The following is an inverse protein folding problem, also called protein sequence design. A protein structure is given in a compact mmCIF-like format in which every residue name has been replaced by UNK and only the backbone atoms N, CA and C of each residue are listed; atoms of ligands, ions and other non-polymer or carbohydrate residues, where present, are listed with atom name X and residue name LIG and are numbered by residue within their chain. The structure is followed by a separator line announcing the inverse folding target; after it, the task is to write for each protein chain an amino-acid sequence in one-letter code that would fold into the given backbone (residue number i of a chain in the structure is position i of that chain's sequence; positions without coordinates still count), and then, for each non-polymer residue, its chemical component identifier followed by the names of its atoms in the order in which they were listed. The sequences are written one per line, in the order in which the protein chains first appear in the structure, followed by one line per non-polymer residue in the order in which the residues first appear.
data_IF_939290139402
#
_entry.id   IF_939290139402
#
_cell.length_a   1.000
_cell.length_b   1.000
_cell.length_c   1.000
_cell.angle_alpha   90.00
_cell.angle_beta   90.00
_cell.angle_gamma   90.00
#
_symmetry.space_group_name_H-M   'P 1'
#
loop_
_entity.id
_entity.type
_entity.pdbx_description
1 polymer ?
#
# COMPACT_ATOMS: atom_id res chain seq x y z
N UNK A 1 75.98 -28.14 -6.08
CA UNK A 1 76.63 -28.76 -7.09
C UNK A 1 76.08 -29.04 -7.81
N UNK A 2 75.57 -28.95 -9.19
CA UNK A 2 74.95 -29.74 -10.21
C UNK A 2 72.80 -29.48 -9.73
N UNK A 3 71.85 -28.97 -10.50
CA UNK A 3 71.54 -29.02 -11.69
C UNK A 3 70.58 -30.35 -11.62
N UNK A 4 68.99 -30.28 -12.02
CA UNK A 4 68.19 -29.60 -13.03
C UNK A 4 68.07 -30.08 -13.99
N UNK A 5 66.48 -30.30 -14.63
CA UNK A 5 66.06 -30.70 -15.92
C UNK A 5 66.07 -31.78 -15.98
N UNK A 6 64.41 -31.93 -16.97
CA UNK A 6 63.57 -33.53 -17.24
C UNK A 6 63.79 -34.46 -17.13
N UNK A 7 62.47 -35.16 -16.98
CA UNK A 7 61.67 -35.88 -18.18
C UNK A 7 60.70 -37.55 -18.01
N UNK A 8 59.49 -37.55 -18.28
CA UNK A 8 58.45 -37.25 -19.06
C UNK A 8 57.54 -37.73 -19.34
N UNK A 9 56.15 -37.04 -19.47
CA UNK A 9 54.94 -37.86 -20.11
C UNK A 9 53.81 -38.98 -19.83
N UNK A 10 52.69 -39.45 -19.59
CA UNK A 10 51.61 -40.15 -20.42
C UNK A 10 50.99 -41.22 -19.13
N UNK A 11 49.45 -41.28 -19.09
CA UNK A 11 48.51 -40.80 -19.95
C UNK A 11 47.38 -40.62 -19.15
N UNK A 12 45.98 -41.05 -19.81
CA UNK A 12 44.57 -40.41 -19.93
C UNK A 12 43.37 -41.35 -19.15
N UNK A 13 42.98 -41.31 -18.24
CA UNK A 13 41.85 -41.44 -18.00
C UNK A 13 40.80 -40.83 -16.78
N UNK A 14 39.54 -40.16 -16.44
CA UNK A 14 38.87 -39.61 -18.14
C UNK A 14 37.78 -38.50 -17.62
N UNK A 15 36.72 -38.27 -18.23
CA UNK A 15 35.85 -36.78 -17.72
C UNK A 15 34.82 -36.57 -16.89
N UNK A 16 34.41 -35.57 -16.56
CA UNK A 16 33.75 -35.02 -16.11
C UNK A 16 33.57 -33.66 -16.33
N UNK A 17 32.78 -32.95 -17.28
CA UNK A 17 32.32 -31.66 -17.42
C UNK A 17 32.27 -30.77 -16.45
N UNK A 18 32.21 -29.57 -15.81
CA UNK A 18 32.32 -28.78 -14.80
C UNK A 18 30.91 -28.28 -15.15
N UNK A 19 29.98 -28.41 -13.91
CA UNK A 19 28.27 -28.31 -14.28
C UNK A 19 28.41 -26.25 -14.08
N UNK A 20 27.74 -25.74 -15.17
CA UNK A 20 27.87 -24.95 -15.53
C UNK A 20 26.94 -23.84 -14.69
N UNK A 21 27.84 -22.41 -13.97
CA UNK A 21 27.13 -21.56 -12.74
C UNK A 21 25.96 -20.99 -14.14
N UNK A 22 24.65 -21.13 -14.62
CA UNK A 22 23.90 -20.55 -14.74
C UNK A 22 23.72 -19.34 -14.07
N UNK A 23 24.54 -18.26 -13.68
CA UNK A 23 24.38 -16.48 -13.02
C UNK A 23 23.38 -16.54 -13.27
N UNK A 24 21.72 -16.38 -12.40
CA UNK A 24 21.05 -15.74 -12.59
C UNK A 24 21.37 -13.67 -13.15
N UNK A 25 21.59 -13.48 -13.82
CA UNK A 25 22.08 -12.32 -14.36
C UNK A 25 20.71 -11.39 -14.91
N UNK A 26 20.51 -10.62 -13.90
CA UNK A 26 19.38 -9.27 -13.94
C UNK A 26 19.04 -9.02 -15.08
N UNK A 27 18.34 -9.74 -15.84
CA UNK A 27 17.80 -9.42 -17.35
C UNK A 27 17.08 -7.81 -17.42
N UNK A 28 18.02 -7.32 -18.80
CA UNK A 28 17.79 -5.73 -18.58
C UNK A 28 16.26 -5.83 -19.56
N UNK A 29 15.83 -4.70 -19.06
CA UNK A 29 14.38 -4.25 -19.35
C UNK A 29 14.35 -4.53 -20.83
N UNK A 30 15.19 -4.01 -21.56
CA UNK A 30 15.62 -4.82 -23.14
C UNK A 30 15.12 -5.94 -23.53
N UNK A 31 16.11 -6.87 -22.83
CA UNK A 31 16.05 -7.88 -23.47
C UNK A 31 15.04 -9.32 -22.87
N UNK A 32 13.94 -8.31 -21.68
CA UNK A 32 12.50 -8.85 -21.60
C UNK A 32 11.59 -8.37 -22.72
N UNK A 33 12.19 -7.62 -23.19
CA UNK A 33 10.85 -7.24 -24.58
C UNK A 33 11.54 -7.50 -25.63
N UNK A 34 12.57 -7.73 -26.09
CA UNK A 34 12.78 -8.39 -27.13
C UNK A 34 12.72 -9.98 -26.97
N UNK A 35 12.46 -10.57 -25.86
CA UNK A 35 12.09 -12.09 -26.05
C UNK A 35 10.37 -12.01 -26.57
N UNK A 36 9.91 -11.01 -25.56
CA UNK A 36 8.34 -10.96 -25.70
C UNK A 36 7.54 -10.40 -27.08
N UNK A 37 9.00 -9.77 -27.76
CA UNK A 37 8.52 -9.06 -28.98
C UNK A 37 8.30 -10.45 -30.58
N UNK A 38 8.89 -12.07 -29.86
CA UNK A 38 9.17 -13.20 -30.76
C UNK A 38 7.67 -14.23 -30.25
N UNK A 39 6.40 -13.17 -29.28
CA UNK A 39 5.94 -14.27 -28.93
C UNK A 39 4.58 -13.30 -29.91
N UNK A 40 4.54 -12.79 -30.75
CA UNK A 40 3.66 -11.87 -31.43
C UNK A 40 2.48 -11.39 -31.91
N UNK A 41 2.58 -10.67 -30.64
CA UNK A 41 1.74 -9.29 -31.05
C UNK A 41 1.71 -8.52 -32.32
N UNK A 42 1.00 -8.59 -33.31
CA UNK A 42 1.07 -7.71 -34.03
C UNK A 42 0.29 -6.41 -34.06
N UNK A 43 0.66 -4.85 -34.94
CA UNK A 43 -0.01 -4.02 -35.19
C UNK A 43 -1.24 -3.85 -34.74
N UNK A 44 -1.27 -3.28 -33.57
CA UNK A 44 -1.66 -1.74 -33.43
C UNK A 44 -1.66 -1.19 -31.83
N UNK A 45 -1.04 0.48 -31.44
CA UNK A 45 -0.30 1.11 -30.38
C UNK A 45 0.75 0.54 -29.50
N UNK A 46 1.72 0.16 -29.91
CA UNK A 46 3.16 -0.14 -29.42
C UNK A 46 3.19 1.16 -28.95
N UNK A 47 3.18 2.24 -28.81
CA UNK A 47 2.84 3.17 -27.13
C UNK A 47 2.50 3.16 -26.32
N UNK A 48 1.21 2.44 -26.31
CA UNK A 48 0.48 2.54 -25.42
C UNK A 48 0.59 0.99 -24.32
N UNK A 49 0.82 -0.44 -25.77
CA UNK A 49 1.16 -1.52 -24.58
C UNK A 49 2.69 -1.32 -24.25
N UNK A 50 3.67 -0.38 -24.54
CA UNK A 50 5.18 -0.31 -23.76
C UNK A 50 4.49 0.49 -22.77
N UNK A 51 3.73 1.43 -22.60
CA UNK A 51 3.16 1.52 -21.51
C UNK A 51 2.32 1.27 -20.54
N UNK A 52 1.47 0.46 -20.94
CA UNK A 52 0.78 -0.76 -20.06
C UNK A 52 1.71 -1.77 -19.65
N UNK A 53 2.68 -2.31 -20.52
CA UNK A 53 4.07 -3.11 -20.11
C UNK A 53 4.66 -2.80 -18.85
N UNK A 54 5.34 -1.08 -19.06
CA UNK A 54 5.74 -0.42 -18.11
C UNK A 54 5.24 -0.21 -16.70
N UNK A 55 3.87 -0.22 -16.93
CA UNK A 55 3.25 -0.21 -15.53
C UNK A 55 3.25 -1.08 -14.98
N UNK A 56 2.88 -2.27 -15.75
CA UNK A 56 2.82 -3.91 -14.98
C UNK A 56 3.65 -3.93 -14.55
N UNK A 57 5.18 -3.99 -14.92
CA UNK A 57 6.61 -4.30 -14.60
C UNK A 57 7.10 -3.35 -13.45
N UNK A 58 6.47 -2.37 -13.75
CA UNK A 58 6.33 -1.44 -12.10
C UNK A 58 5.45 -2.15 -11.28
N UNK A 59 4.80 -2.34 -11.29
CA UNK A 59 3.42 -2.80 -10.12
C UNK A 59 3.83 -4.38 -9.65
N UNK A 60 4.30 -4.78 -10.25
CA UNK A 60 5.08 -6.14 -10.30
C UNK A 60 6.52 -5.87 -9.21
N UNK A 61 7.02 -5.23 -9.67
CA UNK A 61 8.75 -4.74 -8.58
C UNK A 61 8.16 -3.88 -7.77
N UNK A 62 7.18 -3.11 -7.06
CA UNK A 62 6.34 -2.91 -6.14
C UNK A 62 6.01 -4.05 -5.54
N UNK A 63 4.51 -5.04 -6.13
CA UNK A 63 4.96 -6.49 -5.58
C UNK A 63 5.90 -7.07 -4.73
N UNK A 64 6.62 -7.46 -5.56
CA UNK A 64 8.05 -8.11 -4.88
C UNK A 64 8.46 -7.01 -3.83
N UNK A 65 9.22 -5.94 -3.98
CA UNK A 65 9.29 -5.13 -2.65
C UNK A 65 8.68 -5.20 -1.17
N UNK A 66 7.45 -5.14 -1.76
CA UNK A 66 6.53 -4.89 -0.43
C UNK A 66 6.71 -6.81 0.13
N UNK A 67 6.63 -7.43 -0.72
CA UNK A 67 6.81 -9.13 -0.03
C UNK A 67 8.22 -9.31 0.30
N UNK A 68 9.06 -8.44 -0.24
CA UNK A 68 10.48 -8.62 0.48
C UNK A 68 10.49 -7.86 2.15
N UNK A 69 9.82 -6.53 2.04
CA UNK A 69 9.87 -5.35 2.87
C UNK A 69 9.21 -6.50 4.38
N UNK A 70 7.83 -7.04 3.65
CA UNK A 70 7.12 -8.12 4.79
C UNK A 70 7.87 -9.24 5.42
N UNK A 71 8.72 -9.80 4.78
CA UNK A 71 9.73 -10.46 5.06
C UNK A 71 10.29 -10.43 6.19
N UNK A 72 11.16 -9.24 6.02
CA UNK A 72 12.41 -8.50 6.55
C UNK A 72 11.18 -8.64 8.08
N UNK A 73 10.12 -7.66 7.84
CA UNK A 73 9.70 -7.02 8.85
C UNK A 73 9.01 -8.24 10.04
N UNK A 74 8.44 -9.34 9.30
CA UNK A 74 8.68 -10.55 10.22
C UNK A 74 9.20 -10.95 11.21
N UNK A 75 10.47 -11.18 10.28
CA UNK A 75 12.11 -11.26 10.75
C UNK A 75 12.40 -10.55 11.85
N UNK A 76 12.20 -9.17 11.80
CA UNK A 76 12.54 -7.95 12.81
C UNK A 76 11.14 -8.31 14.17
N UNK A 77 10.22 -8.54 13.57
CA UNK A 77 9.55 -8.75 14.84
C UNK A 77 9.52 -9.63 15.80
N UNK A 78 10.10 -10.77 15.41
CA UNK A 78 10.49 -12.28 16.04
C UNK A 78 11.83 -11.85 16.86
N UNK A 79 12.63 -11.04 16.15
CA UNK A 79 14.00 -10.59 17.55
C UNK A 79 13.41 -9.60 18.41
N UNK A 80 11.77 -8.91 18.32
CA UNK A 80 11.63 -7.69 19.23
C UNK A 80 10.41 -8.75 20.19
N UNK A 81 10.08 -9.63 19.75
CA UNK A 81 10.20 -11.06 20.41
C UNK A 81 10.60 -11.74 21.70
N UNK A 82 11.79 -11.74 21.14
CA UNK A 82 12.63 -12.78 21.96
C UNK A 82 13.38 -11.65 22.88
N UNK A 83 12.66 -10.23 22.83
CA UNK A 83 13.94 -9.36 23.17
C UNK A 83 15.19 -8.77 23.21
N UNK A 84 15.67 -8.99 21.60
CA UNK A 84 16.57 -8.73 21.10
C UNK A 84 16.20 -7.61 19.93
N UNK A 85 16.55 -6.33 21.18
CA UNK A 85 15.90 -4.78 20.59
C UNK A 85 17.21 -4.28 19.44
N UNK A 86 18.17 -4.90 19.32
CA UNK A 86 19.51 -4.50 18.46
C UNK A 86 18.93 -4.59 17.22
N UNK A 87 19.29 -6.06 16.67
CA UNK A 87 18.73 -6.80 15.39
C UNK A 87 17.71 -5.97 15.18
N UNK A 88 16.23 -5.99 15.99
CA UNK A 88 14.80 -5.77 15.34
C UNK A 88 15.11 -4.37 15.10
N UNK A 89 15.88 -3.52 15.55
CA UNK A 89 16.60 -2.33 15.59
C UNK A 89 16.65 -1.89 13.94
N UNK A 90 17.98 -2.82 13.95
CA UNK A 90 18.67 -2.54 13.41
C UNK A 90 17.97 -3.26 11.65
N UNK A 91 17.62 -4.10 11.89
CA UNK A 91 16.02 -5.01 10.45
C UNK A 91 15.21 -3.72 10.26
N UNK A 92 14.45 -3.28 11.36
CA UNK A 92 14.03 -2.28 11.34
C UNK A 92 14.20 -0.44 10.38
N UNK A 93 15.09 -0.63 10.26
CA UNK A 93 15.97 0.83 9.95
C UNK A 93 16.59 0.53 8.33
N UNK A 94 16.59 -0.82 8.01
CA UNK A 94 17.00 -1.30 6.71
C UNK A 94 15.63 -1.04 5.67
N UNK A 95 14.55 -1.08 6.28
CA UNK A 95 13.00 -1.77 5.97
C UNK A 95 12.86 -0.02 5.33
N UNK A 96 13.15 0.81 6.71
CA UNK A 96 12.77 2.23 6.60
C UNK A 96 13.92 2.78 5.53
N UNK A 97 14.97 2.43 5.17
CA UNK A 97 15.82 2.86 3.87
C UNK A 97 15.66 2.42 2.59
N UNK A 98 14.60 0.93 2.10
CA UNK A 98 13.82 1.21 1.57
C UNK A 98 12.70 1.68 1.24
N UNK A 99 12.23 2.17 2.06
CA UNK A 99 10.42 2.85 2.18
C UNK A 99 10.18 3.37 3.54
N UNK A 100 10.64 4.47 3.41
CA UNK A 100 10.20 5.53 4.57
C UNK A 100 9.04 5.87 4.81
N UNK A 101 7.65 4.99 3.77
CA UNK A 101 6.46 5.10 4.61
C UNK A 101 6.10 4.39 5.35
N UNK A 102 7.03 2.80 5.55
CA UNK A 102 6.47 1.93 6.37
C UNK A 102 6.40 2.19 7.61
N UNK A 103 5.18 2.85 7.76
CA UNK A 103 4.60 2.83 9.77
C UNK A 103 5.07 1.79 10.76
N UNK A 104 4.78 0.75 10.01
CA UNK A 104 4.87 -0.58 11.39
C UNK A 104 6.48 -0.98 11.26
N UNK A 105 7.50 -0.59 10.73
CA UNK A 105 8.63 -0.48 10.65
C UNK A 105 9.39 0.78 11.43
N UNK A 106 8.67 1.39 11.46
CA UNK A 106 9.03 2.70 12.44
C UNK A 106 8.17 2.65 13.44
N UNK A 107 7.37 2.08 13.87
CA UNK A 107 6.20 1.36 15.37
C UNK A 107 7.78 0.78 16.05
N UNK A 108 8.23 0.02 15.35
CA UNK A 108 9.05 -1.12 15.60
C UNK A 108 10.26 -0.68 15.70
N UNK A 109 10.63 -0.24 15.21
CA UNK A 109 12.16 1.36 15.05
C UNK A 109 12.02 2.06 16.89
N UNK A 110 10.78 2.18 16.89
CA UNK A 110 10.55 3.51 18.21
C UNK A 110 10.17 2.40 18.86
N UNK A 111 9.48 1.37 19.52
CA UNK A 111 9.56 0.45 20.34
C UNK A 111 10.80 -0.33 20.44
N UNK A 112 11.87 -0.63 19.58
CA UNK A 112 12.61 -1.55 20.03
C UNK A 112 13.74 -0.48 20.65
N UNK A 113 14.37 0.90 20.40
CA UNK A 113 14.89 2.08 20.95
C UNK A 113 14.09 1.85 22.29
N UNK A 114 12.85 2.47 22.58
CA UNK A 114 12.12 2.92 24.04
C UNK A 114 12.69 1.57 24.95
N UNK A 115 13.24 0.42 24.58
CA UNK A 115 12.99 -1.06 25.37
C UNK A 115 14.95 -1.48 25.47
N UNK A 116 15.72 -0.99 24.45
CA UNK A 116 17.01 -1.34 24.22
C UNK A 116 18.13 -0.59 25.83
N UNK A 117 18.93 -1.67 26.19
CA UNK A 117 19.60 -1.42 26.60
C UNK A 117 18.59 -1.22 28.40
N UNK A 118 17.57 -1.59 28.26
CA UNK A 118 16.50 -2.04 29.40
C UNK A 118 17.15 -2.91 30.70
N UNK A 119 17.43 -2.91 31.89
CA UNK A 119 17.75 -3.15 32.65
C UNK A 119 16.44 -4.43 33.17
N UNK A 120 15.33 -4.45 32.80
CA UNK A 120 14.37 -5.32 33.21
C UNK A 120 13.27 -5.07 31.50
N UNK A 121 13.44 -6.00 30.61
CA UNK A 121 13.26 -5.42 29.14
C UNK A 121 11.71 -6.09 29.61
N UNK A 122 10.97 -7.02 30.54
CA UNK A 122 9.75 -7.52 30.11
C UNK A 122 9.03 -6.58 31.10
N UNK A 123 9.41 -5.82 31.58
CA UNK A 123 8.93 -4.73 32.69
C UNK A 123 8.60 -3.06 31.64
N UNK A 124 9.83 -2.97 31.22
CA UNK A 124 10.10 -1.83 30.30
C UNK A 124 8.83 -2.26 29.10
N UNK A 125 8.73 -3.48 28.62
CA UNK A 125 7.78 -3.33 27.57
C UNK A 125 6.59 -3.43 28.05
N UNK A 126 5.90 -3.80 28.98
CA UNK A 126 4.88 -3.60 29.55
C UNK A 126 4.22 -1.96 30.16
N UNK A 127 5.28 -1.41 30.66
CA UNK A 127 5.05 -0.16 30.92
C UNK A 127 4.98 0.96 29.42
N UNK A 128 6.01 0.65 28.80
CA UNK A 128 5.56 1.32 27.34
C UNK A 128 4.17 0.83 26.38
N UNK A 129 3.76 -0.15 26.65
CA UNK A 129 2.31 -0.62 26.10
C UNK A 129 1.11 -0.09 27.02
N UNK A 130 1.26 0.13 28.28
CA UNK A 130 0.36 0.13 29.24
C UNK A 130 0.09 2.26 29.05
N UNK A 131 1.49 2.73 28.71
CA UNK A 131 1.14 4.50 28.24
C UNK A 131 0.97 4.42 26.99
N UNK A 132 1.33 3.76 25.46
CA UNK A 132 0.67 3.64 24.40
C UNK A 132 -1.18 3.49 24.98
N UNK A 133 -0.88 2.47 25.05
CA UNK A 133 -2.65 2.25 25.70
C UNK A 133 -3.26 3.07 26.52
N UNK A 134 -3.03 4.08 27.40
CA UNK A 134 -3.34 5.11 28.09
C UNK A 134 -3.65 6.23 27.08
N UNK A 135 -2.56 7.08 26.52
CA UNK A 135 -2.74 7.97 25.47
C UNK A 135 -3.77 7.59 24.40
N UNK A 136 -3.96 6.25 24.00
CA UNK A 136 -5.13 5.90 22.76
C UNK A 136 -6.09 5.82 23.57
N UNK A 137 -6.44 5.91 25.03
CA UNK A 137 -7.94 5.95 25.41
C UNK A 137 -7.68 8.09 25.75
N UNK A 138 -7.01 8.59 26.22
CA UNK A 138 -6.78 10.00 26.39
C UNK A 138 -7.20 11.12 25.19
N UNK A 139 -6.66 10.37 23.67
CA UNK A 139 -7.32 10.80 22.72
C UNK A 139 -8.70 10.52 22.14
N UNK A 140 -9.13 9.25 22.33
CA UNK A 140 -10.58 8.86 22.13
C UNK A 140 -11.23 9.90 23.55
N UNK A 141 -11.30 10.23 24.35
CA UNK A 141 -12.23 11.27 25.54
C UNK A 141 -12.20 12.30 24.91
N UNK A 142 -10.94 12.69 23.92
CA UNK A 142 -10.38 14.14 23.48
C UNK A 142 -11.39 14.31 21.82
N UNK A 143 -12.12 13.16 21.56
CA UNK A 143 -12.78 12.87 20.23
C UNK A 143 -11.91 12.52 18.90
N UNK A 144 -10.36 12.59 19.36
CA UNK A 144 -9.22 12.34 18.28
C UNK A 144 -9.37 11.08 17.52
N UNK A 145 -11.09 9.99 17.29
CA UNK A 145 -10.94 8.73 17.05
C UNK A 145 -10.15 8.48 16.29
N UNK A 146 -9.68 9.00 14.90
CA UNK A 146 -8.59 8.69 13.69
C UNK A 146 -7.03 8.38 14.88
N UNK A 147 -6.61 9.07 15.75
CA UNK A 147 -5.56 9.07 16.40
C UNK A 147 -5.85 8.33 17.57
N UNK A 148 -6.94 8.19 18.40
CA UNK A 148 -6.97 6.90 19.31
C UNK A 148 -7.10 5.63 18.49
N UNK A 149 -7.25 5.44 17.11
CA UNK A 149 -7.96 4.18 16.51
C UNK A 149 -6.07 3.95 15.70
N UNK A 150 -5.52 4.84 15.34
CA UNK A 150 -3.94 4.56 15.36
C UNK A 150 -3.00 4.02 16.28
N UNK A 151 -3.17 4.79 17.67
CA UNK A 151 -2.73 4.37 18.63
C UNK A 151 -2.57 3.41 19.31
N UNK A 152 -4.04 2.71 19.11
CA UNK A 152 -4.26 1.41 19.73
C UNK A 152 -3.91 0.48 18.92
N UNK A 153 -3.90 0.41 17.34
CA UNK A 153 -3.25 0.09 16.63
C UNK A 153 -2.25 -0.59 16.91
N UNK A 154 -1.45 0.38 16.88
CA UNK A 154 0.30 -0.23 17.67
C UNK A 154 0.33 -1.27 18.90
N UNK A 155 -0.44 -0.74 20.31
CA UNK A 155 -0.46 -1.73 21.03
C UNK A 155 -1.52 -2.99 20.61
N UNK A 156 -2.02 -2.99 19.93
CA UNK A 156 -2.20 -4.79 19.24
C UNK A 156 -1.29 -5.36 18.37
N UNK A 157 -0.60 -4.45 17.34
CA UNK A 157 0.72 -5.33 16.50
C UNK A 157 1.46 -5.49 17.47
N UNK A 158 2.05 -4.48 18.45
CA UNK A 158 3.23 -5.25 19.50
C UNK A 158 2.64 -5.93 20.42
N UNK A 159 1.68 -6.11 20.83
CA UNK A 159 1.00 -6.87 21.19
C UNK A 159 -0.16 -7.68 21.15
N UNK A 160 0.04 -8.71 20.25
CA UNK A 160 -1.25 -9.29 19.52
C UNK A 160 -2.47 -10.84 20.89
N UNK A 161 -1.58 -11.08 21.84
CA UNK A 161 -2.66 -11.65 23.36
C UNK A 161 -2.98 -10.46 24.10
N UNK A 162 -2.64 -9.36 23.93
CA UNK A 162 -3.64 -8.43 24.80
C UNK A 162 -4.89 -8.14 24.27
N UNK A 163 -5.78 -8.79 25.14
CA UNK A 163 -7.51 -9.18 25.01
C UNK A 163 -7.92 -7.65 25.05
N UNK A 164 -7.28 -7.13 26.17
CA UNK A 164 -7.89 -5.36 26.33
C UNK A 164 -7.57 -4.71 25.05
N UNK A 165 -6.95 -4.51 24.67
CA UNK A 165 -6.20 -3.99 23.33
C UNK A 165 -6.97 -4.27 22.18
N UNK A 166 -7.08 -5.17 21.93
CA UNK A 166 -8.30 -6.06 20.87
C UNK A 166 -9.93 -5.55 20.93
N UNK A 167 -10.60 -5.50 22.36
CA UNK A 167 -11.48 -5.27 22.49
C UNK A 167 -11.51 -3.59 22.08
N UNK A 168 -10.49 -2.96 22.66
CA UNK A 168 -10.57 -1.30 22.21
C UNK A 168 -10.42 -1.14 20.99
N UNK A 169 -9.46 -2.15 20.26
CA UNK A 169 -8.95 -1.61 18.82
C UNK A 169 -10.69 -1.71 18.02
N UNK A 170 -11.49 -3.02 18.26
CA UNK A 170 -12.19 -3.04 17.64
C UNK A 170 -13.40 -2.06 17.90
N UNK A 171 -13.64 -1.65 19.25
CA UNK A 171 -14.45 -0.84 19.45
C UNK A 171 -14.19 0.24 19.08
N UNK A 172 -12.66 1.23 18.64
CA UNK A 172 -12.67 2.33 17.82
C UNK A 172 -12.63 2.26 16.57
N UNK A 173 -12.37 0.94 15.84
CA UNK A 173 -12.36 1.07 14.66
C UNK A 173 -14.38 0.55 13.71
N UNK A 174 -15.06 0.40 14.97
CA UNK A 174 -16.22 0.63 14.55
C UNK A 174 -16.86 1.90 14.86
N UNK A 175 -16.45 2.49 15.96
CA UNK A 175 -16.98 4.23 16.14
C UNK A 175 -16.11 4.78 15.20
N UNK A 176 -14.86 4.58 14.55
CA UNK A 176 -14.30 5.12 13.48
C UNK A 176 -15.45 5.24 11.75
N UNK A 177 -15.69 4.00 12.19
CA UNK A 177 -16.69 4.04 10.75
C UNK A 177 -17.86 4.93 10.94
N UNK A 178 -18.66 5.09 12.43
CA UNK A 178 -19.42 5.70 12.62
C UNK A 178 -19.21 7.18 12.32
N UNK A 179 -18.30 7.61 12.39
CA UNK A 179 -17.58 8.88 12.39
C UNK A 179 -17.48 9.34 10.82
N UNK A 180 -16.80 8.43 10.34
CA UNK A 180 -16.94 8.65 8.99
C UNK A 180 -18.56 8.95 8.36
N UNK A 181 -18.47 7.77 8.46
CA UNK A 181 -20.23 7.78 8.01
C UNK A 181 -20.94 9.20 8.37
N UNK A 182 -21.29 9.62 9.60
CA UNK A 182 -21.95 10.93 10.15
C UNK A 182 -21.39 12.06 9.46
N UNK A 183 -20.31 12.35 9.21
CA UNK A 183 -19.56 13.21 8.57
C UNK A 183 -19.54 13.01 7.39
N UNK A 184 -19.69 12.10 6.33
CA UNK A 184 -20.25 12.01 5.13
C UNK A 184 -21.82 12.41 4.79
N UNK A 185 -22.41 12.50 5.68
CA UNK A 185 -23.71 12.50 6.02
C UNK A 185 -24.48 13.82 5.78
N UNK A 186 -23.73 14.91 6.82
CA UNK A 186 -23.61 15.91 6.97
C UNK A 186 -23.12 16.58 5.90
N UNK A 187 -22.02 16.54 5.73
CA UNK A 187 -21.50 17.02 4.18
C UNK A 187 -22.39 16.80 2.85
N UNK A 188 -23.34 16.01 2.54
CA UNK A 188 -24.14 15.85 2.04
C UNK A 188 -25.34 16.38 2.34
N UNK A 189 -25.68 16.57 2.83
CA UNK A 189 -26.81 18.13 3.86
C UNK A 189 -26.22 19.26 3.03
N UNK A 190 -25.17 19.68 3.73
CA UNK A 190 -23.97 20.59 3.03
C UNK A 190 -23.91 21.02 1.25
N UNK A 191 -24.93 19.97 0.88
CA UNK A 191 -24.49 19.80 -0.70
C UNK A 191 -22.67 19.91 -1.08
N UNK A 192 -21.86 19.24 -0.19
CA UNK A 192 -20.25 18.80 -0.20
C UNK A 192 -20.70 17.44 -0.70
N UNK A 193 -20.86 16.86 -2.28
CA UNK A 193 -21.34 16.02 -2.14
C UNK A 193 -19.70 15.08 -2.69
N UNK A 194 -18.89 15.90 -3.01
CA UNK A 194 -17.33 15.55 -2.84
C UNK A 194 -16.79 14.83 -2.11
N UNK A 195 -17.02 15.72 -0.81
CA UNK A 195 -16.53 15.16 0.28
C UNK A 195 -17.19 14.18 1.17
N UNK A 196 -18.31 14.57 0.98
CA UNK A 196 -19.40 13.57 1.34
C UNK A 196 -18.85 11.94 1.01
N UNK A 197 -18.67 11.61 -0.30
CA UNK A 197 -18.46 10.68 -1.12
C UNK A 197 -16.96 10.28 -0.45
N UNK A 198 -15.97 10.52 -0.32
CA UNK A 198 -14.74 10.79 0.46
C UNK A 198 -14.85 10.18 1.53
N UNK A 199 -15.78 10.77 2.64
CA UNK A 199 -15.98 10.12 4.11
C UNK A 199 -16.84 8.95 3.71
N UNK A 200 -18.00 8.99 2.75
CA UNK A 200 -18.41 7.28 3.09
C UNK A 200 -17.75 6.34 2.43
N UNK A 201 -16.77 6.57 1.58
CA UNK A 201 -15.47 5.66 0.66
C UNK A 201 -14.93 5.11 2.46
N UNK A 202 -14.27 6.40 3.49
CA UNK A 202 -13.53 6.11 4.28
C UNK A 202 -14.06 5.10 5.28
N UNK A 203 -15.54 5.10 5.28
CA UNK A 203 -16.31 4.37 6.48
C UNK A 203 -16.69 2.83 5.79
N UNK A 204 -16.77 2.66 4.25
CA UNK A 204 -17.08 1.44 3.15
C UNK A 204 -15.65 0.56 3.73
N UNK A 205 -14.35 1.75 3.31
CA UNK A 205 -13.01 0.96 3.48
C UNK A 205 -13.14 0.44 4.99
N UNK A 206 -13.75 0.35 5.88
CA UNK A 206 -13.68 0.14 7.18
C UNK A 206 -14.06 -1.11 7.47
N UNK A 207 -15.56 -1.09 7.12
CA UNK A 207 -16.63 -1.94 7.09
C UNK A 207 -16.86 -2.26 5.42
N UNK A 208 -16.72 -3.16 4.68
CA UNK A 208 -16.74 -3.93 3.59
C UNK A 208 -18.19 -4.36 3.12
N UNK A 209 -19.19 -4.00 2.10
CA UNK A 209 -20.04 -4.69 1.87
C UNK A 209 -21.06 -4.01 3.24
N UNK A 210 -20.70 -3.24 3.52
CA UNK A 210 -21.98 -2.21 4.52
C UNK A 210 -23.40 -1.96 4.06
N UNK A 211 -24.26 -2.62 3.53
CA UNK A 211 -25.41 -1.67 2.51
C UNK A 211 -26.26 -0.71 2.76
N UNK A 212 -25.36 -0.18 4.09
CA UNK A 212 -26.19 1.29 4.19
C UNK A 212 -25.58 2.11 3.72
N UNK A 213 -23.93 2.12 3.88
CA UNK A 213 -22.82 2.85 3.60
C UNK A 213 -23.09 2.80 1.53
N UNK A 214 -23.56 2.07 0.79
CA UNK A 214 -23.05 1.26 -0.23
C UNK A 214 -24.55 2.49 -1.04
N UNK A 215 -25.62 2.27 0.03
CA UNK A 215 -26.77 2.81 -0.84
C UNK A 215 -26.65 4.31 -0.59
N UNK A 216 -26.00 5.03 0.58
CA UNK A 216 -25.48 6.35 0.53
C UNK A 216 -24.36 6.67 -1.09
N UNK A 217 -23.25 5.95 -1.33
CA UNK A 217 -22.70 6.32 -2.72
C UNK A 217 -23.31 6.29 -2.94
N UNK A 218 -24.88 5.00 -3.75
CA UNK A 218 -24.54 4.99 -4.91
C UNK A 218 -25.58 6.13 -5.11
N UNK A 219 -26.55 6.72 -4.22
CA UNK A 219 -27.06 8.09 -4.55
C UNK A 219 -26.44 9.48 -4.79
N UNK A 220 -24.99 9.37 -4.33
CA UNK A 220 -24.48 10.73 -4.33
C UNK A 220 -23.68 10.22 -5.68
N UNK A 221 -23.21 8.97 -5.85
CA UNK A 221 -22.32 8.88 -7.62
C UNK A 221 -23.89 9.62 -8.33
N UNK A 222 -24.97 9.27 -7.85
CA UNK A 222 -25.97 9.03 -9.22
C UNK A 222 -26.52 10.79 -9.68
N UNK A 223 -26.73 11.36 -8.17
CA UNK A 223 -26.77 12.98 -7.97
C UNK A 223 -25.54 13.76 -8.82
N UNK A 224 -24.47 13.21 -8.84
CA UNK A 224 -23.08 14.00 -9.04
C UNK A 224 -23.33 13.21 -10.57
N UNK A 225 -23.50 12.45 -11.14
CA UNK A 225 -23.27 12.01 -12.60
C UNK A 225 -24.59 12.86 -13.57
N UNK A 226 -25.55 13.07 -13.03
CA UNK A 226 -26.82 14.04 -13.52
C UNK A 226 -26.55 15.22 -13.39
N UNK A 227 -25.72 15.44 -12.07
CA UNK A 227 -24.98 17.23 -12.32
C UNK A 227 -23.87 17.36 -13.46
N UNK A 228 -23.31 16.47 -13.36
CA UNK A 228 -22.12 16.61 -14.55
C UNK A 228 -23.12 16.28 -16.35
N UNK A 229 -23.50 15.71 -16.33
CA UNK A 229 -24.21 15.40 -17.16
C UNK A 229 -25.21 16.74 -17.66
N UNK A 230 -25.50 16.98 -16.37
CA UNK A 230 -27.00 18.60 -16.89
C UNK A 230 -25.64 19.81 -17.32
N UNK A 231 -24.92 20.18 -16.37
CA UNK A 231 -23.53 21.21 -16.70
C UNK A 231 -22.79 20.80 -18.03
N UNK A 232 -22.36 19.52 -18.30
CA UNK A 232 -22.11 19.69 -19.90
C UNK A 232 -23.43 20.07 -20.80
N UNK A 233 -24.22 19.23 -20.47
CA UNK A 233 -25.74 19.48 -21.39
C UNK A 233 -26.18 21.34 -21.82
N UNK A 234 -26.11 21.97 -20.81
CA UNK A 234 -26.02 23.50 -20.93
C UNK A 234 -24.78 24.04 -21.98
N UNK A 235 -23.43 23.58 -21.13
CA UNK A 235 -22.57 24.40 -21.60
C UNK A 235 -22.62 24.46 -23.44
N UNK A 236 -23.10 22.76 -23.69
CA UNK A 236 -23.31 22.63 -24.84
C UNK A 236 -24.24 23.33 -26.03
N UNK A 237 -25.50 23.57 -25.16
CA UNK A 237 -26.44 24.48 -25.71
C UNK A 237 -25.83 26.00 -25.63
N UNK A 238 -25.19 26.55 -24.46
CA UNK A 238 -24.46 28.02 -24.82
C UNK A 238 -23.77 27.58 -26.23
N UNK A 239 -23.13 26.94 -26.68
CA UNK A 239 -21.81 27.00 -27.38
C UNK A 239 -22.67 26.68 -29.02
N UNK A 240 -23.97 26.04 -28.51
CA UNK A 240 -24.99 26.07 -29.79
C UNK A 240 -25.13 27.03 -29.95
N UNK A 241 -25.89 28.12 -29.27
CA UNK A 241 -26.27 29.37 -29.39
C UNK A 241 -25.62 30.21 -30.16
N UNK A 242 -24.08 29.95 -29.59
CA UNK A 242 -22.89 30.69 -30.22
C UNK A 242 -22.81 29.84 -31.90
N UNK A 243 -23.42 29.22 -32.68
CA UNK A 243 -22.76 29.44 -33.41
C UNK A 243 -21.85 27.75 -33.52
N UNK A 244 -21.47 27.27 -32.66
CA UNK A 244 -20.63 26.79 -32.70
C UNK A 244 -20.61 25.04 -32.64
N UNK A 245 -21.17 24.63 -33.92
CA UNK A 245 -21.97 23.77 -33.94
C UNK A 245 -21.25 22.03 -33.61
N UNK A 246 -20.38 22.28 -34.20
CA UNK A 246 -19.11 20.74 -33.67
C UNK A 246 -18.91 20.59 -32.10
N UNK A 247 -18.57 21.69 -31.53
CA UNK A 247 -18.16 21.65 -30.08
C UNK A 247 -19.40 21.27 -29.24
N UNK A 248 -20.73 22.34 -29.89
CA UNK A 248 -21.98 21.49 -29.13
C UNK A 248 -22.52 20.08 -29.22
N UNK A 249 -21.76 19.76 -30.85
CA UNK A 249 -22.39 18.12 -31.09
C UNK A 249 -21.34 16.93 -30.05
N UNK A 250 -20.06 17.69 -29.81
CA UNK A 250 -19.01 16.80 -29.07
C UNK A 250 -19.66 16.77 -27.43
N UNK A 251 -19.83 17.91 -27.45
CA UNK A 251 -20.44 18.51 -25.88
C UNK A 251 -22.11 17.28 -25.40
N UNK A 252 -22.86 17.73 -26.14
CA UNK A 252 -24.20 16.94 -26.06
C UNK A 252 -23.85 15.35 -26.39
N UNK A 253 -23.32 14.66 -26.83
CA UNK A 253 -22.88 13.74 -27.04
C UNK A 253 -22.14 13.17 -25.99
N UNK A 254 -21.04 14.17 -24.94
CA UNK A 254 -20.35 13.36 -24.13
C UNK A 254 -21.51 13.73 -22.89
N UNK A 255 -22.64 14.77 -23.12
CA UNK A 255 -23.59 14.37 -21.92
C UNK A 255 -24.25 12.75 -21.65
N UNK A 256 -24.76 12.37 -22.98
CA UNK A 256 -25.18 10.79 -23.12
C UNK A 256 -24.45 10.08 -22.95
N UNK A 257 -23.06 10.39 -23.13
CA UNK A 257 -21.96 8.98 -22.66
C UNK A 257 -21.99 9.08 -21.21
N UNK A 258 -22.30 9.88 -20.12
CA UNK A 258 -22.62 10.05 -18.80
C UNK A 258 -24.06 9.69 -18.44
N UNK A 259 -24.94 10.08 -18.75
CA UNK A 259 -26.26 9.24 -18.83
C UNK A 259 -26.77 9.40 -19.80
N UNK A 260 -26.81 8.01 -20.35
CA UNK A 260 -27.64 7.51 -21.79
C UNK A 260 -29.23 7.33 -21.85
#
# INVERSE_FOLDING_TARGET
MKNTILALMFTAISCAPAFSQERNKVRSEESLFLDLQKIGLGSLSEFEEKKKFFETVKLEKQKLQATMLDSIYENAFEYYRCGNYEDAKDLAARILAIDPGHSDAQMLLEASNQLRGSLRPAMSKKLMLEDRFRTALSLYTEGRILEAYRKMQEVVKLSPNNIKAKYWHKKLKDDLKDYYFQRGVDQYKARELKDSLDNLYNALLIRPRDAVIVEWITRIEDELRQQQANDQLKRSLELYAQGKLKEAYEGLRSALEIQP
#
